data_IF_570415265264
#
_entry.id   IF_570415265264
#
_cell.length_a   1.000
_cell.length_b   1.000
_cell.length_c   1.000
_cell.angle_alpha   90.00
_cell.angle_beta   90.00
_cell.angle_gamma   90.00
#
_symmetry.space_group_name_H-M   'P 1'
#
loop_
_entity.id
_entity.type
_entity.pdbx_description
1 polymer ?
#
# COMPACT_ATOMS: atom_id res chain seq x y z
N UNK A 1 -26.35 8.98 -6.26
CA UNK A 1 -26.59 9.65 -5.29
C UNK A 1 -27.13 11.56 -5.57
N UNK A 2 -28.87 11.68 -5.04
CA UNK A 2 -29.11 12.38 -5.11
C UNK A 2 -29.11 13.21 -3.50
N UNK A 3 -29.15 14.43 -4.05
CA UNK A 3 -29.16 15.62 -2.78
C UNK A 3 -30.45 16.44 -2.30
N UNK A 4 -31.01 16.56 -1.48
CA UNK A 4 -31.93 18.05 -1.70
C UNK A 4 -31.18 18.75 -1.20
N UNK A 5 -31.60 20.02 -2.18
CA UNK A 5 -30.84 21.10 -1.86
C UNK A 5 -32.02 21.76 -1.22
N UNK A 6 -31.39 22.90 -0.36
CA UNK A 6 -32.29 23.92 0.34
C UNK A 6 -33.18 24.72 -0.66
N UNK A 7 -34.75 25.15 0.05
CA UNK A 7 -35.53 25.64 -0.74
C UNK A 7 -35.01 26.61 -1.79
N UNK A 8 -35.62 26.64 -2.63
CA UNK A 8 -36.16 27.32 -3.97
C UNK A 8 -36.95 27.85 -4.06
N UNK A 9 -37.47 29.17 -4.18
CA UNK A 9 -38.31 29.60 -4.28
C UNK A 9 -39.01 29.77 -5.55
N UNK A 10 -39.75 28.92 -5.92
CA UNK A 10 -40.13 29.39 -7.97
C UNK A 10 -41.10 30.55 -8.04
N UNK A 11 -42.05 30.64 -7.10
CA UNK A 11 -43.03 31.79 -7.57
C UNK A 11 -42.75 32.91 -6.31
N UNK A 12 -41.40 33.26 -5.51
CA UNK A 12 -41.31 34.10 -4.51
C UNK A 12 -42.51 33.82 -3.25
N UNK A 13 -42.98 32.73 -3.18
CA UNK A 13 -44.02 32.49 -2.06
C UNK A 13 -43.86 31.59 -1.22
N UNK A 14 -43.43 30.05 -1.93
CA UNK A 14 -43.58 28.92 -1.41
C UNK A 14 -42.16 28.35 -1.45
N UNK A 15 -41.53 27.73 -0.36
CA UNK A 15 -40.52 27.15 -0.56
C UNK A 15 -40.44 25.83 -0.60
N UNK A 16 -39.81 25.51 -1.79
CA UNK A 16 -39.81 23.76 -2.28
C UNK A 16 -38.62 23.30 -2.20
N UNK A 17 -38.38 21.95 -2.31
CA UNK A 17 -37.41 21.14 -1.59
C UNK A 17 -36.52 20.98 -2.86
N UNK A 18 -35.60 21.16 -3.16
CA UNK A 18 -35.17 20.87 -4.63
C UNK A 18 -34.37 19.60 -4.57
N UNK A 19 -33.85 19.30 -5.63
CA UNK A 19 -33.03 18.04 -5.81
C UNK A 19 -31.99 17.76 -6.41
N UNK A 20 -30.89 17.43 -6.47
CA UNK A 20 -29.48 17.63 -7.15
C UNK A 20 -28.90 16.53 -7.65
N UNK A 21 -28.10 15.79 -8.47
CA UNK A 21 -27.75 15.46 -8.49
C UNK A 21 -26.13 15.56 -7.73
N UNK A 22 -25.64 14.95 -6.57
CA UNK A 22 -24.19 15.42 -5.80
C UNK A 22 -23.05 14.07 -6.20
N UNK A 23 -23.16 13.08 -7.30
CA UNK A 23 -22.10 12.29 -7.47
C UNK A 23 -22.81 11.46 -8.24
N UNK A 24 -21.51 11.06 -9.23
CA UNK A 24 -22.02 9.56 -10.13
C UNK A 24 -21.95 8.44 -9.48
N UNK A 25 -22.82 7.19 -9.76
CA UNK A 25 -23.45 6.22 -9.25
C UNK A 25 -22.35 5.36 -10.34
N UNK A 26 -21.35 4.51 -9.71
CA UNK A 26 -20.67 3.34 -10.24
C UNK A 26 -21.72 2.11 -9.79
N UNK A 27 -21.79 1.38 -10.49
CA UNK A 27 -22.74 0.06 -10.31
C UNK A 27 -21.93 -1.15 -9.91
N UNK A 28 -20.63 -0.82 -10.87
CA UNK A 28 -19.84 -2.17 -11.04
C UNK A 28 -18.41 -2.31 -9.78
N UNK A 29 -18.64 -1.58 -8.75
CA UNK A 29 -17.94 -1.61 -7.40
C UNK A 29 -17.56 -2.90 -6.96
N UNK A 30 -16.56 -3.24 -6.58
CA UNK A 30 -16.00 -4.67 -5.93
C UNK A 30 -15.51 -4.35 -5.11
N UNK A 31 -15.46 -5.13 -4.45
CA UNK A 31 -14.47 -5.52 -3.12
C UNK A 31 -12.98 -5.79 -3.41
N UNK A 32 -12.41 -5.06 -2.66
CA UNK A 32 -10.81 -5.19 -2.70
C UNK A 32 -10.10 -6.35 -2.39
N UNK A 33 -9.50 -7.14 -3.48
CA UNK A 33 -9.29 -8.31 -3.03
C UNK A 33 -7.68 -8.70 -3.15
N UNK A 34 -7.24 -9.50 -2.14
CA UNK A 34 -5.78 -9.87 -1.50
C UNK A 34 -5.38 -11.48 -2.13
N UNK A 35 -4.60 -11.50 -2.73
CA UNK A 35 -4.08 -12.74 -2.99
C UNK A 35 -2.84 -13.04 -2.80
N UNK A 36 -2.36 -13.83 -2.07
CA UNK A 36 -0.98 -14.04 -1.08
C UNK A 36 -0.91 -15.46 -2.00
N UNK A 37 0.64 -15.45 -2.22
CA UNK A 37 1.48 -16.65 -2.25
C UNK A 37 3.15 -16.79 -1.27
N UNK A 38 2.85 -17.64 -0.61
CA UNK A 38 3.90 -18.34 0.47
C UNK A 38 4.97 -19.34 0.40
N UNK A 39 5.76 -19.46 0.25
CA UNK A 39 6.87 -20.33 0.48
C UNK A 39 7.86 -20.16 1.59
N UNK A 40 7.90 -21.25 2.51
CA UNK A 40 8.92 -21.22 3.64
C UNK A 40 9.28 -22.53 3.40
N UNK A 41 10.60 -22.66 3.80
CA UNK A 41 11.70 -23.82 4.43
C UNK A 41 12.23 -23.19 5.52
N UNK A 42 11.77 -24.20 6.64
CA UNK A 42 12.22 -24.29 7.41
C UNK A 42 13.96 -25.53 7.79
N UNK A 43 15.10 -25.87 7.79
CA UNK A 43 15.65 -26.73 7.94
C UNK A 43 16.87 -26.74 8.95
N UNK A 44 17.11 -27.36 9.32
CA UNK A 44 18.27 -28.05 10.81
C UNK A 44 19.27 -28.48 9.94
N UNK A 45 20.24 -27.87 10.09
CA UNK A 45 21.62 -27.84 9.27
C UNK A 45 22.50 -28.71 9.98
N UNK A 46 22.65 -28.23 11.04
CA UNK A 46 23.64 -28.94 11.77
C UNK A 46 23.35 -29.25 13.68
N UNK A 47 23.85 -29.83 14.43
CA UNK A 47 23.61 -29.80 15.93
C UNK A 47 23.58 -28.20 16.44
N UNK A 48 22.45 -27.80 16.50
CA UNK A 48 21.91 -26.30 17.20
C UNK A 48 21.69 -24.83 16.35
N UNK A 49 22.11 -25.06 14.64
CA UNK A 49 22.01 -24.32 13.65
C UNK A 49 20.96 -24.87 12.79
N UNK A 50 19.91 -23.95 12.88
CA UNK A 50 18.33 -23.99 12.16
C UNK A 50 18.77 -22.89 11.19
N UNK A 51 17.80 -22.56 10.12
CA UNK A 51 17.32 -21.45 8.85
C UNK A 51 16.35 -21.67 8.71
N UNK A 52 15.77 -20.61 8.54
CA UNK A 52 14.42 -20.61 7.86
C UNK A 52 14.43 -19.47 6.52
N UNK A 53 13.71 -19.84 5.48
CA UNK A 53 13.71 -19.46 4.09
C UNK A 53 12.61 -19.25 4.27
N UNK A 54 11.98 -17.77 4.05
CA UNK A 54 10.42 -17.58 3.53
C UNK A 54 10.34 -16.64 2.02
N UNK A 55 9.67 -16.83 1.11
CA UNK A 55 9.71 -15.89 0.32
C UNK A 55 8.10 -15.71 -0.38
N UNK A 56 7.62 -14.35 -0.26
CA UNK A 56 5.95 -14.20 -0.19
C UNK A 56 5.78 -13.43 -1.88
N UNK A 57 4.86 -13.36 -2.52
CA UNK A 57 3.95 -12.18 -3.19
C UNK A 57 2.88 -11.91 -2.99
N UNK A 58 2.67 -10.69 -2.54
CA UNK A 58 1.04 -10.14 -2.05
C UNK A 58 0.81 -9.16 -3.37
N UNK A 59 -0.24 -9.50 -3.52
CA UNK A 59 -0.93 -8.57 -4.99
C UNK A 59 -2.20 -8.41 -3.71
N UNK A 60 -2.79 -7.02 -4.14
CA UNK A 60 -4.00 -6.37 -3.87
C UNK A 60 -4.26 -5.79 -4.92
N UNK A 61 -5.74 -6.09 -5.30
CA UNK A 61 -6.09 -5.73 -6.63
C UNK A 61 -7.86 -5.13 -6.64
N UNK A 62 -8.20 -4.03 -7.45
CA UNK A 62 -9.75 -4.03 -7.32
C UNK A 62 -9.34 -3.23 -6.01
N UNK A 63 -8.27 -1.78 -5.82
CA UNK A 63 -8.77 -0.90 -5.15
C UNK A 63 -9.20 0.06 -4.95
N UNK A 64 -9.95 0.68 -4.08
CA UNK A 64 -11.43 1.59 -4.26
C UNK A 64 -10.25 3.03 -4.07
N UNK A 65 -10.83 3.96 -5.25
CA UNK A 65 -10.42 5.35 -5.38
C UNK A 65 -10.90 6.10 -5.63
N UNK A 66 -11.27 7.74 -5.78
CA UNK A 66 -11.77 8.49 -6.18
C UNK A 66 -11.39 8.33 -7.82
N UNK A 67 -11.88 8.20 -8.95
CA UNK A 67 -11.90 8.30 -10.14
C UNK A 67 -11.37 10.06 -10.02
N UNK A 68 -10.79 10.42 -11.06
CA UNK A 68 -10.09 11.72 -11.59
C UNK A 68 -11.22 12.21 -13.13
N UNK A 69 -12.26 13.30 -12.11
CA UNK A 69 -13.16 13.69 -13.19
C UNK A 69 -12.66 15.36 -13.33
N UNK A 70 -13.11 16.08 -14.24
CA UNK A 70 -12.53 17.39 -14.76
C UNK A 70 -14.12 17.83 -13.36
N UNK A 71 -13.29 19.29 -12.95
CA UNK A 71 -14.00 19.88 -11.86
C UNK A 71 -15.22 20.43 -12.51
N UNK A 72 -15.25 20.97 -14.04
CA UNK A 72 -15.92 21.41 -14.86
C UNK A 72 -18.13 20.46 -15.30
N UNK A 73 -17.79 19.45 -14.51
CA UNK A 73 -19.32 18.62 -14.31
C UNK A 73 -19.62 19.01 -13.53
N UNK A 74 -19.10 19.41 -12.09
CA UNK A 74 -20.10 20.25 -11.28
C UNK A 74 -20.46 18.87 -10.21
N UNK A 75 -19.79 17.54 -10.34
CA UNK A 75 -19.79 16.63 -9.32
C UNK A 75 -19.22 16.06 -8.61
N UNK A 76 -19.10 15.41 -7.87
CA UNK A 76 -18.31 14.50 -7.07
C UNK A 76 -17.80 13.31 -8.13
N UNK A 77 -16.13 13.39 -7.83
CA UNK A 77 -15.63 11.50 -8.19
C UNK A 77 -16.50 10.58 -7.61
N UNK A 78 -16.62 9.74 -8.82
CA UNK A 78 -17.18 8.71 -8.32
C UNK A 78 -15.74 7.41 -7.89
N UNK A 79 -16.42 6.87 -7.09
CA UNK A 79 -15.68 5.93 -6.65
C UNK A 79 -15.11 4.28 -7.50
N UNK A 80 -13.90 4.37 -7.90
CA UNK A 80 -13.78 2.98 -8.92
C UNK A 80 -12.62 1.88 -8.64
N UNK A 81 -13.05 1.09 -8.67
CA UNK A 81 -11.91 -0.16 -8.54
C UNK A 81 -10.98 -0.29 -9.57
N UNK A 82 -9.97 0.75 -8.86
CA UNK A 82 -8.58 0.94 -10.15
C UNK A 82 -7.40 0.99 -9.69
N UNK A 83 -6.78 0.01 -8.95
CA UNK A 83 -5.69 0.37 -8.27
C UNK A 83 -5.47 -1.20 -7.72
N UNK A 84 -4.14 -1.51 -8.27
CA UNK A 84 -3.24 -2.68 -7.85
C UNK A 84 -1.88 -2.36 -7.30
N UNK A 85 -1.72 -3.39 -6.16
CA UNK A 85 -0.43 -3.25 -5.87
C UNK A 85 0.41 -4.78 -5.66
N UNK A 86 1.73 -4.86 -5.70
CA UNK A 86 2.19 -5.60 -5.58
C UNK A 86 3.02 -5.68 -4.49
N UNK A 87 3.49 -6.75 -3.63
CA UNK A 87 4.43 -6.67 -2.24
C UNK A 87 5.37 -7.76 -2.47
N UNK A 88 6.35 -7.87 -2.98
CA UNK A 88 7.15 -9.14 -2.99
C UNK A 88 8.39 -9.37 -1.89
N UNK A 89 8.76 -10.07 -1.64
CA UNK A 89 10.03 -9.93 -0.62
C UNK A 89 10.43 -11.38 -0.22
N UNK A 90 11.47 -11.32 0.10
CA UNK A 90 12.17 -12.56 0.97
C UNK A 90 13.35 -12.63 2.46
N UNK A 91 12.54 -13.52 3.32
CA UNK A 91 12.93 -13.23 4.63
C UNK A 91 13.90 -14.76 4.76
N UNK A 92 15.34 -14.15 5.84
CA UNK A 92 16.17 -15.70 5.60
C UNK A 92 16.30 -15.30 7.14
N UNK A 93 16.27 -16.13 8.18
CA UNK A 93 16.79 -15.96 9.29
C UNK A 93 17.80 -17.46 9.44
N UNK A 94 19.20 -17.45 10.23
CA UNK A 94 20.00 -18.34 10.86
C UNK A 94 20.08 -18.11 12.39
N UNK A 95 19.64 -19.32 13.03
CA UNK A 95 19.36 -19.37 14.72
C UNK A 95 20.47 -20.39 14.92
N UNK A 96 21.88 -20.10 15.75
CA UNK A 96 22.67 -21.20 16.71
C UNK A 96 22.43 -21.13 18.02
N UNK A 97 22.35 -22.35 18.28
CA UNK A 97 22.22 -22.55 19.74
C UNK A 97 22.65 -23.80 20.22
N UNK A 98 23.94 -23.12 20.91
CA UNK A 98 25.00 -24.51 21.88
C UNK A 98 25.31 -24.07 23.21
N UNK A 99 26.14 -25.38 23.43
CA UNK A 99 26.15 -25.45 25.40
C UNK A 99 27.48 -25.43 25.24
N UNK A 100 28.56 -25.52 25.93
CA UNK A 100 29.99 -24.82 26.03
C UNK A 100 29.83 -26.60 26.49
N UNK A 101 30.58 -27.33 26.56
CA UNK A 101 30.94 -29.08 27.58
C UNK A 101 32.22 -28.79 28.44
N UNK A 102 32.87 -28.60 27.52
CA UNK A 102 34.40 -28.51 27.85
C UNK A 102 35.17 -27.50 28.05
N UNK A 103 35.31 -26.55 29.16
CA UNK A 103 35.51 -25.21 29.34
C UNK A 103 35.43 -25.09 30.77
N UNK A 104 36.40 -24.25 31.19
CA UNK A 104 35.61 -23.14 32.55
C UNK A 104 34.20 -22.61 32.68
N UNK A 105 33.81 -22.47 31.42
CA UNK A 105 32.59 -22.38 31.40
C UNK A 105 31.19 -23.46 31.11
N UNK A 106 31.94 -24.29 31.71
CA UNK A 106 31.44 -25.71 30.90
C UNK A 106 29.37 -25.36 31.38
N UNK A 107 29.02 -25.75 30.61
CA UNK A 107 27.34 -25.69 30.86
C UNK A 107 26.65 -24.29 30.68
N UNK A 108 27.54 -23.17 30.01
CA UNK A 108 27.26 -21.94 29.70
C UNK A 108 26.21 -22.42 28.10
N UNK A 109 25.23 -21.83 28.41
CA UNK A 109 24.26 -22.11 26.67
C UNK A 109 24.74 -20.57 25.74
N UNK A 110 24.58 -20.56 25.15
CA UNK A 110 24.66 -19.42 23.88
C UNK A 110 23.53 -19.81 22.46
N UNK A 111 23.09 -18.62 22.60
CA UNK A 111 22.13 -18.31 21.19
C UNK A 111 22.74 -17.02 20.24
N UNK A 112 23.04 -17.38 19.33
CA UNK A 112 23.04 -16.06 18.09
C UNK A 112 22.39 -16.26 17.02
N UNK A 113 22.06 -15.29 16.79
CA UNK A 113 20.78 -15.12 15.07
C UNK A 113 20.85 -14.49 14.36
N UNK A 114 21.11 -14.45 13.14
CA UNK A 114 21.29 -13.73 12.50
C UNK A 114 19.82 -13.37 11.52
N UNK A 115 19.17 -12.18 10.91
CA UNK A 115 18.53 -11.86 10.42
C UNK A 115 18.50 -11.33 9.08
N UNK A 116 17.94 -11.36 7.59
CA UNK A 116 17.79 -11.15 6.73
C UNK A 116 16.53 -10.84 5.98
N UNK A 117 15.93 -9.59 6.07
CA UNK A 117 14.86 -9.38 5.14
C UNK A 117 14.90 -8.37 3.78
N UNK A 118 14.11 -9.05 2.47
CA UNK A 118 14.02 -7.78 1.70
C UNK A 118 12.87 -7.77 1.02
N UNK A 119 12.35 -6.66 0.91
CA UNK A 119 10.70 -6.61 0.41
C UNK A 119 10.85 -5.48 -0.56
N UNK A 120 9.59 -5.21 -1.59
CA UNK A 120 10.04 -4.39 -2.40
C UNK A 120 8.21 -4.30 -2.69
N UNK A 121 7.91 -2.93 -2.96
CA UNK A 121 6.07 -2.80 -3.33
C UNK A 121 6.45 -1.78 -4.64
N UNK A 122 5.73 -2.79 -5.40
CA UNK A 122 5.02 -1.46 -7.05
C UNK A 122 3.49 -1.49 -7.06
N UNK A 123 3.60 -0.43 -7.39
CA UNK A 123 1.90 -0.48 -7.48
C UNK A 123 2.03 -0.43 -9.84
N UNK A 124 1.28 -1.09 -9.55
CA UNK A 124 1.11 -2.41 -10.98
C UNK A 124 0.00 -1.44 -11.22
N UNK A 125 -1.39 -1.16 -11.32
CA UNK A 125 -2.20 -0.32 -11.77
C UNK A 125 -2.32 0.55 -10.92
N UNK A 126 -2.56 1.73 -11.75
CA UNK A 126 -3.13 3.22 -11.10
C UNK A 126 -4.08 3.56 -12.12
N UNK A 127 -3.47 4.13 -13.07
CA UNK A 127 -4.21 4.50 -14.05
C UNK A 127 -3.43 6.06 -14.30
N UNK A 128 -3.79 7.44 -14.36
CA UNK A 128 -3.00 8.82 -14.45
C UNK A 128 -2.54 9.09 -13.02
N UNK A 129 -1.00 8.91 -13.14
CA UNK A 129 -0.07 9.93 -12.25
C UNK A 129 -0.32 10.46 -11.38
N UNK A 130 -0.47 10.85 -10.06
CA UNK A 130 -1.10 11.77 -9.04
C UNK A 130 0.06 12.31 -8.23
N UNK A 131 0.28 13.13 -8.06
CA UNK A 131 1.29 13.77 -7.09
C UNK A 131 0.34 14.46 -5.75
N UNK A 132 0.65 14.07 -5.03
CA UNK A 132 -0.26 14.71 -3.44
C UNK A 132 1.03 14.89 -2.17
N UNK A 133 1.04 16.39 -2.68
CA UNK A 133 2.17 17.18 -1.92
C UNK A 133 3.74 16.59 -2.48
N UNK A 134 4.21 15.59 -1.75
CA UNK A 134 5.79 15.52 -1.79
C UNK A 134 5.72 13.98 -2.42
N UNK A 135 4.54 13.07 -2.28
CA UNK A 135 4.26 11.72 -2.73
C UNK A 135 3.78 11.74 -4.52
N UNK A 136 4.49 10.22 -4.98
CA UNK A 136 4.34 10.56 -6.30
C UNK A 136 3.52 8.80 -6.39
N UNK A 137 2.64 9.26 -7.20
CA UNK A 137 1.89 7.53 -7.75
C UNK A 137 1.94 7.40 -9.05
N UNK A 138 2.77 6.56 -9.11
CA UNK A 138 2.63 6.43 -10.76
C UNK A 138 3.24 4.57 -10.96
N UNK A 139 2.64 4.06 -11.88
CA UNK A 139 2.91 2.90 -12.71
C UNK A 139 3.73 2.58 -12.52
N UNK A 140 4.53 1.50 -11.90
CA UNK A 140 5.65 0.58 -11.97
C UNK A 140 6.80 1.03 -11.08
N UNK A 141 6.01 2.00 -9.99
CA UNK A 141 7.09 2.90 -8.62
C UNK A 141 6.64 2.34 -7.46
N UNK A 142 7.27 2.23 -6.65
CA UNK A 142 6.86 2.19 -5.10
C UNK A 142 5.31 2.91 -4.79
N UNK A 143 4.46 2.73 -3.73
CA UNK A 143 3.26 3.37 -3.47
C UNK A 143 3.90 4.28 -2.91
N UNK A 144 3.35 5.45 -3.14
CA UNK A 144 3.56 6.78 -2.29
C UNK A 144 5.80 7.27 -2.46
N UNK A 145 6.22 7.40 -3.94
CA UNK A 145 7.24 7.38 -3.79
C UNK A 145 7.39 8.79 -3.58
N UNK A 146 8.62 9.46 -2.92
CA UNK A 146 9.29 10.54 -2.61
C UNK A 146 9.60 11.49 -3.80
N UNK A 147 8.56 12.53 -4.12
CA UNK A 147 8.84 13.66 -5.10
C UNK A 147 9.33 14.95 -4.67
N UNK A 148 10.62 14.95 -4.63
CA UNK A 148 10.86 16.52 -4.17
C UNK A 148 12.25 17.16 -5.17
N UNK A 149 12.28 18.29 -5.25
CA UNK A 149 13.28 19.09 -6.07
C UNK A 149 14.63 19.03 -5.39
N UNK A 150 15.21 18.55 -6.62
CA UNK A 150 17.16 18.58 -5.81
C UNK A 150 17.47 19.83 -5.86
N UNK A 151 18.08 20.06 -4.21
CA UNK A 151 18.31 21.55 -4.34
C UNK A 151 20.08 21.08 -5.07
N UNK A 152 20.65 21.95 -6.27
CA UNK A 152 21.56 22.02 -6.77
C UNK A 152 22.47 23.07 -6.40
N UNK A 153 22.15 24.02 -5.60
CA UNK A 153 22.99 25.25 -5.01
C UNK A 153 22.05 26.43 -4.55
N UNK A 154 22.48 27.28 -4.12
CA UNK A 154 22.13 28.77 -3.51
C UNK A 154 22.73 29.70 -4.19
N UNK A 155 21.82 30.34 -4.87
CA UNK A 155 22.17 31.50 -5.27
C UNK A 155 23.03 32.92 -4.87
N UNK A 156 24.46 33.17 -5.01
CA UNK A 156 24.86 34.27 -4.16
C UNK A 156 24.24 35.44 -5.16
N UNK A 157 24.46 36.46 -4.23
CA UNK A 157 23.60 37.75 -4.60
C UNK A 157 25.06 38.64 -4.71
#
# INVERSE_FOLDING_TARGET
>A
MIESVSNYPFDKKTETVGYQQKAYANRDIKWETTTITDVGVDLQVFNGLSMTFDWYKKTTSDILRSSQVSYLLGLSAPTVNNGEVENKGFEIAFNYNNMISDCVFKGLQYNAGVYFDRSRNKLTQFGAEEIDGYKLRREGLPYNEYYMLECIGVFAL
#
